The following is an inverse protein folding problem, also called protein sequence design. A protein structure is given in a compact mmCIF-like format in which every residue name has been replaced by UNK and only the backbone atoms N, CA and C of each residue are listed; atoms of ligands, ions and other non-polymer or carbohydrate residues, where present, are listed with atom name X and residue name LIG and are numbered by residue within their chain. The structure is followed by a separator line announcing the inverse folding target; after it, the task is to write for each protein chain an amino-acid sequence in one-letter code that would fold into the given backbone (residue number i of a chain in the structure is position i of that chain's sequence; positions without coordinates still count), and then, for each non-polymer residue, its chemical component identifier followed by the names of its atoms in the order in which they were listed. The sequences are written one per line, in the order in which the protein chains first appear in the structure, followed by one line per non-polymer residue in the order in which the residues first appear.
data_IF_208623654636
#
_entry.id   IF_208623654636
#
_cell.length_a   1.000
_cell.length_b   1.000
_cell.length_c   1.000
_cell.angle_alpha   90.00
_cell.angle_beta   90.00
_cell.angle_gamma   90.00
#
_symmetry.space_group_name_H-M   'P 1'
#
loop_
_entity.id
_entity.type
_entity.pdbx_description
1 polymer ?
#
# COMPACT_ATOMS: atom_id res chain seq x y z
N UNK A 1 19.17 3.30 -18.94
CA UNK A 1 18.48 4.61 -19.42
C UNK A 1 18.37 5.55 -17.75
N UNK A 2 18.26 6.54 -17.99
CA UNK A 2 18.22 7.29 -16.55
C UNK A 2 17.24 7.38 -16.35
N UNK A 3 16.35 6.78 -15.34
CA UNK A 3 14.90 6.93 -15.16
C UNK A 3 14.49 8.42 -15.03
N UNK A 4 13.54 8.79 -16.09
CA UNK A 4 13.14 9.90 -15.66
C UNK A 4 12.34 10.28 -14.24
N UNK A 5 12.88 11.83 -13.21
CA UNK A 5 12.52 12.09 -12.17
C UNK A 5 11.48 11.79 -11.85
N UNK A 6 10.44 11.53 -10.72
CA UNK A 6 9.33 11.60 -10.28
C UNK A 6 9.17 13.21 -10.30
N UNK A 7 8.08 14.03 -10.99
CA UNK A 7 8.29 15.50 -10.85
C UNK A 7 6.26 15.16 -9.65
N UNK A 8 6.80 15.93 -8.53
CA UNK A 8 5.26 16.62 -8.04
C UNK A 8 5.04 18.35 -8.54
N UNK A 9 4.17 18.08 -9.42
CA UNK A 9 3.44 18.82 -9.64
C UNK A 9 2.16 19.32 -9.48
N UNK A 10 1.49 18.70 -8.37
CA UNK A 10 -0.09 18.91 -7.72
C UNK A 10 -0.33 17.54 -8.70
N UNK A 11 -0.07 16.74 -9.35
CA UNK A 11 -1.08 16.02 -9.97
C UNK A 11 -1.13 15.19 -8.81
N UNK A 12 -1.96 13.67 -9.85
CA UNK A 12 -2.22 11.87 -8.85
C UNK A 12 -0.88 11.66 -9.19
N UNK A 13 -0.62 10.60 -8.26
CA UNK A 13 0.61 9.67 -8.74
C UNK A 13 0.07 8.37 -9.01
N UNK A 14 0.71 7.39 -9.92
CA UNK A 14 0.68 6.35 -10.20
C UNK A 14 1.14 5.22 -9.13
N UNK A 15 1.12 4.17 -9.28
CA UNK A 15 1.10 3.13 -8.16
C UNK A 15 2.04 3.15 -8.79
N UNK A 16 2.83 2.65 -10.53
CA UNK A 16 4.40 2.86 -10.39
C UNK A 16 5.33 3.78 -10.24
N UNK A 17 4.66 4.88 -9.63
CA UNK A 17 5.77 6.10 -9.26
C UNK A 17 5.53 5.98 -7.96
N UNK A 18 5.05 5.32 -7.14
CA UNK A 18 5.30 5.44 -5.35
C UNK A 18 6.32 4.37 -5.72
N UNK A 19 6.04 2.84 -6.34
CA UNK A 19 6.89 2.00 -6.46
C UNK A 19 8.60 2.29 -6.67
N UNK A 20 8.42 2.98 -8.07
CA UNK A 20 9.25 3.87 -8.53
C UNK A 20 10.47 4.37 -7.43
N UNK A 21 10.23 5.11 -6.51
CA UNK A 21 11.04 5.67 -5.04
C UNK A 21 11.05 4.94 -4.16
N UNK A 22 10.20 4.39 -3.73
CA UNK A 22 9.82 3.54 -3.09
C UNK A 22 11.31 2.21 -2.90
N UNK A 23 11.35 1.62 -4.01
CA UNK A 23 12.45 0.19 -4.56
C UNK A 23 13.48 1.09 -4.77
N UNK A 24 13.44 1.77 -6.14
CA UNK A 24 14.51 1.84 -7.13
C UNK A 24 15.09 3.05 -7.12
N UNK A 25 14.60 4.46 -5.88
CA UNK A 25 14.93 4.74 -5.67
C UNK A 25 15.11 6.26 -6.91
N UNK A 26 14.16 5.75 -7.57
CA UNK A 26 14.13 7.04 -8.41
C UNK A 26 14.25 8.52 -7.44
N UNK A 27 14.65 9.39 -8.26
CA UNK A 27 14.82 10.94 -7.72
C UNK A 27 13.62 11.54 -8.29
N UNK A 28 13.29 12.75 -6.69
CA UNK A 28 11.97 13.06 -6.95
C UNK A 28 12.60 14.80 -7.27
N UNK A 29 11.74 15.45 -7.97
CA UNK A 29 11.55 16.70 -8.22
C UNK A 29 10.38 17.59 -7.31
N UNK A 30 10.82 18.63 -7.24
CA UNK A 30 9.47 19.58 -6.36
C UNK A 30 9.51 20.65 -7.50
N UNK A 31 8.40 20.98 -8.27
CA UNK A 31 7.82 21.87 -9.42
C UNK A 31 7.58 23.12 -9.17
N UNK A 32 7.92 23.86 -9.97
CA UNK A 32 7.65 25.61 -9.64
C UNK A 32 6.27 26.22 -9.80
N UNK A 33 5.58 25.48 -10.90
CA UNK A 33 4.13 25.45 -10.65
C UNK A 33 3.62 25.18 -9.26
N UNK A 34 3.55 23.92 -8.89
CA UNK A 34 3.02 23.52 -7.37
C UNK A 34 4.15 23.93 -6.15
N UNK A 35 5.26 24.86 -6.04
CA UNK A 35 5.85 26.13 -5.58
C UNK A 35 5.00 26.88 -5.15
N UNK A 36 4.15 27.65 -6.42
CA UNK A 36 3.89 28.74 -6.25
C UNK A 36 2.32 28.80 -5.87
N UNK A 37 1.21 27.45 -5.63
CA UNK A 37 0.77 27.32 -5.36
C UNK A 37 0.69 27.02 -3.82
N UNK A 38 2.42 26.19 -3.29
CA UNK A 38 1.92 25.83 -1.81
C UNK A 38 2.45 27.10 -1.20
N UNK A 39 2.74 28.11 -1.72
CA UNK A 39 3.24 29.49 -1.14
C UNK A 39 2.38 30.67 -0.98
N UNK A 40 1.07 30.53 -2.05
CA UNK A 40 0.28 31.06 -1.87
C UNK A 40 -0.82 30.88 -0.86
N UNK A 41 -1.08 29.41 -0.42
CA UNK A 41 -2.12 29.01 0.65
C UNK A 41 -1.25 29.41 1.81
N UNK A 42 -0.07 29.48 1.82
CA UNK A 42 1.18 29.84 3.07
C UNK A 42 0.36 31.45 3.27
N UNK A 43 0.65 31.97 2.87
CA UNK A 43 0.36 33.60 2.66
C UNK A 43 -1.42 33.55 3.11
N UNK A 44 -2.00 32.37 2.53
CA UNK A 44 -3.99 32.64 2.91
C UNK A 44 -3.55 33.03 4.43
N UNK A 45 -2.52 31.62 5.08
CA UNK A 45 -2.65 31.22 6.59
C UNK A 45 -2.36 32.46 7.41
N UNK A 46 -1.40 32.77 7.12
CA UNK A 46 -0.55 34.03 7.05
C UNK A 46 -1.49 35.13 7.78
N UNK A 47 -2.36 35.58 6.47
CA UNK A 47 -3.12 36.49 6.63
C UNK A 47 -4.37 36.49 7.31
N UNK A 48 -4.68 35.11 7.65
CA UNK A 48 -5.79 34.97 8.25
C UNK A 48 -5.60 34.68 9.86
N UNK A 49 -4.57 34.31 10.63
CA UNK A 49 -3.87 34.28 11.48
C UNK A 49 -3.96 35.65 11.96
N UNK A 50 -3.53 37.04 11.15
CA UNK A 50 -3.16 38.21 11.46
C UNK A 50 -4.41 38.52 11.96
N UNK A 51 -5.47 38.25 11.52
CA UNK A 51 -7.28 38.40 11.92
C UNK A 51 -7.33 38.17 13.10
N UNK A 52 -6.57 37.38 14.12
CA UNK A 52 -7.09 36.84 15.31
C UNK A 52 -8.17 35.95 15.07
N UNK A 53 -8.46 35.32 14.43
CA UNK A 53 -9.83 34.11 14.17
C UNK A 53 -8.64 33.17 14.90
N UNK A 54 -9.23 32.29 15.96
CA UNK A 54 -9.06 30.55 16.33
C UNK A 54 -9.09 30.01 15.14
N UNK A 55 -8.41 28.99 15.02
CA UNK A 55 -8.00 28.08 13.74
C UNK A 55 -7.45 26.52 14.59
N UNK A 56 -7.70 25.20 13.92
CA UNK A 56 -7.36 24.52 14.28
C UNK A 56 -5.97 24.25 13.99
N UNK A 57 -5.23 23.83 15.09
CA UNK A 57 -3.62 23.41 14.58
C UNK A 57 -3.04 24.54 14.41
N UNK A 58 -3.09 25.62 14.00
CA UNK A 58 -2.56 27.19 13.40
C UNK A 58 -2.47 28.00 14.67
N UNK A 59 -2.97 28.17 15.53
CA UNK A 59 -3.23 28.93 17.15
C UNK A 59 -4.22 28.41 17.59
N UNK A 60 -4.36 26.97 18.04
CA UNK A 60 -5.42 26.20 19.07
C UNK A 60 -4.36 25.22 19.31
N UNK A 61 -4.88 24.34 20.55
CA UNK A 61 -4.04 22.99 20.58
C UNK A 61 -5.09 22.12 19.66
N UNK A 62 -4.96 20.81 19.79
CA UNK A 62 -5.22 19.55 19.49
C UNK A 62 -5.58 18.60 20.30
N UNK A 63 -6.61 18.03 19.01
CA UNK A 63 -7.85 16.89 20.18
C UNK A 63 -8.67 17.53 21.00
N UNK A 64 -8.74 16.57 21.65
CA UNK A 64 -9.43 17.54 23.28
C UNK A 64 -9.53 19.03 23.54
N UNK A 65 -8.12 19.66 23.10
CA UNK A 65 -7.83 20.84 23.62
C UNK A 65 -7.40 22.06 22.42
N UNK A 66 -8.46 21.45 21.15
CA UNK A 66 -8.72 22.43 20.04
C UNK A 66 -9.54 23.75 20.13
N UNK A 67 -10.03 23.51 21.35
CA UNK A 67 -10.71 25.10 21.70
C UNK A 67 -9.86 26.04 22.44
N UNK A 68 -8.49 25.54 22.60
CA UNK A 68 -7.24 26.35 23.62
C UNK A 68 -6.60 27.11 22.69
N UNK A 69 -6.75 28.37 23.03
CA UNK A 69 -5.90 29.53 22.19
C UNK A 69 -4.48 29.31 22.50
N UNK A 70 -3.50 29.40 21.75
CA UNK A 70 -1.88 29.14 21.60
C UNK A 70 -1.48 30.64 21.20
N UNK A 71 -0.43 31.28 22.33
CA UNK A 71 -0.04 32.29 21.95
C UNK A 71 1.14 32.20 20.69
N UNK A 72 1.23 33.66 20.47
CA UNK A 72 2.02 33.20 18.99
C UNK A 72 4.21 32.69 18.88
N UNK A 73 4.47 33.24 19.81
CA UNK A 73 5.29 33.06 20.11
C UNK A 73 5.80 31.83 20.51
N UNK A 74 4.58 30.63 20.80
CA UNK A 74 4.61 29.71 21.16
C UNK A 74 3.93 28.72 20.12
N UNK A 75 3.83 29.08 18.83
CA UNK A 75 3.52 27.99 18.05
C UNK A 75 4.49 27.08 17.49
N UNK A 76 5.34 27.92 17.21
CA UNK A 76 7.23 26.71 16.88
C UNK A 76 6.94 25.56 17.84
N UNK A 77 7.02 25.61 18.85
CA UNK A 77 7.10 24.96 20.01
C UNK A 77 5.82 24.18 20.03
N UNK A 78 4.56 24.71 19.80
CA UNK A 78 3.67 23.55 19.62
C UNK A 78 3.62 22.72 18.62
N UNK A 79 4.51 23.69 17.19
CA UNK A 79 3.94 22.09 16.36
C UNK A 79 4.91 21.12 16.64
N UNK A 80 6.50 21.27 16.76
CA UNK A 80 7.65 20.11 17.60
C UNK A 80 7.21 19.81 18.73
N UNK A 81 6.19 20.08 19.63
CA UNK A 81 5.46 18.98 20.49
C UNK A 81 4.33 17.70 20.32
N UNK A 82 3.82 18.59 19.42
CA UNK A 82 3.01 17.50 18.82
C UNK A 82 3.54 16.45 17.91
N UNK A 83 4.76 16.89 16.95
CA UNK A 83 5.41 15.61 16.40
C UNK A 83 6.33 14.49 17.89
N UNK A 84 7.05 15.37 18.76
CA UNK A 84 7.15 14.31 19.84
C UNK A 84 5.97 13.46 20.63
N UNK A 85 4.88 14.37 21.21
CA UNK A 85 3.75 13.78 21.82
C UNK A 85 3.15 12.69 21.06
N UNK A 86 3.72 12.69 19.79
CA UNK A 86 2.80 11.36 18.84
C UNK A 86 3.53 10.36 18.23
N UNK A 87 4.45 10.64 18.45
CA UNK A 87 5.54 9.41 18.33
C UNK A 87 6.11 8.68 19.34
N UNK A 88 4.24 8.11 19.48
CA UNK A 88 4.56 6.99 20.45
C UNK A 88 4.68 5.46 19.53
N UNK A 89 4.88 5.79 18.51
CA UNK A 89 4.76 4.26 17.76
C UNK A 89 5.80 2.86 18.75
N UNK A 90 5.45 1.38 18.42
CA UNK A 90 6.23 0.82 19.30
C UNK A 90 6.31 -0.72 18.16
N UNK A 91 7.12 -2.14 18.55
CA UNK A 91 7.01 -2.62 17.57
C UNK A 91 8.57 -2.72 16.66
N UNK A 92 7.95 -3.65 15.65
CA UNK A 92 9.09 -3.40 14.51
C UNK A 92 9.39 -2.71 13.73
N UNK A 93 10.36 -2.34 12.63
CA UNK A 93 10.83 -1.01 11.98
C UNK A 93 9.62 -1.25 10.87
N UNK A 94 8.47 -0.81 10.17
CA UNK A 94 8.04 -0.36 9.16
C UNK A 94 9.02 -0.87 8.23
N UNK A 95 8.94 -1.90 7.14
CA UNK A 95 9.73 -1.78 5.51
C UNK A 95 10.09 -0.46 4.99
N UNK A 96 11.54 -0.40 4.66
CA UNK A 96 12.14 1.04 4.38
C UNK A 96 11.28 1.30 3.12
N UNK A 97 10.95 0.22 1.90
CA UNK A 97 9.85 0.62 1.03
C UNK A 97 8.74 1.50 1.25
N UNK A 98 8.33 0.98 2.72
CA UNK A 98 6.83 1.43 2.93
C UNK A 98 7.04 2.79 3.66
N UNK A 99 8.34 3.14 4.26
CA UNK A 99 8.32 4.47 4.59
C UNK A 99 9.07 5.88 3.43
N UNK A 100 9.87 4.76 2.45
CA UNK A 100 10.35 5.88 1.45
C UNK A 100 8.94 6.03 0.21
N UNK A 101 7.76 5.60 0.71
CA UNK A 101 5.89 6.03 0.07
C UNK A 101 5.71 6.42 0.73
N UNK A 102 5.28 6.67 2.04
CA UNK A 102 4.58 7.24 3.05
C UNK A 102 5.68 8.62 2.85
N UNK A 103 6.77 9.36 2.69
CA UNK A 103 7.46 10.38 2.62
C UNK A 103 7.13 10.90 1.32
N UNK A 104 7.45 10.34 0.07
CA UNK A 104 6.87 10.63 -1.20
C UNK A 104 5.51 11.09 -0.97
N UNK A 105 4.62 10.39 -0.63
CA UNK A 105 2.67 10.50 -0.81
C UNK A 105 2.78 11.87 0.02
N UNK A 106 2.89 11.95 1.17
CA UNK A 106 3.17 13.23 2.17
C UNK A 106 3.54 14.34 1.42
N UNK A 107 4.82 13.92 0.96
CA UNK A 107 5.01 15.30 -0.28
C UNK A 107 4.71 15.60 -1.13
N UNK A 108 3.89 14.54 -1.96
CA UNK A 108 3.10 14.91 -3.28
C UNK A 108 1.20 15.62 -2.66
N UNK A 109 1.07 14.82 -1.58
CA UNK A 109 -0.11 15.44 -0.75
C UNK A 109 0.14 17.50 -0.64
N UNK A 110 1.25 17.49 0.20
CA UNK A 110 1.41 19.17 0.57
C UNK A 110 1.65 19.69 -0.94
N UNK A 111 2.00 19.06 -1.58
CA UNK A 111 2.66 19.80 -3.32
C UNK A 111 1.29 20.29 -3.85
N UNK A 112 0.39 19.70 -3.65
CA UNK A 112 -0.67 19.96 -4.27
C UNK A 112 -1.38 21.41 -3.40
N UNK A 113 -1.17 21.55 -2.92
CA UNK A 113 -0.99 23.67 -1.89
C UNK A 113 -2.41 23.76 -1.81
N UNK A 114 -2.84 23.15 -1.00
CA UNK A 114 -3.71 23.34 -0.11
C UNK A 114 -3.63 23.16 1.27
N UNK A 115 -2.45 22.32 1.97
CA UNK A 115 -2.14 22.42 3.28
C UNK A 115 -1.97 24.18 4.18
N UNK A 116 -1.53 24.70 3.39
CA UNK A 116 -1.06 26.18 3.98
C UNK A 116 0.26 25.46 4.91
N UNK A 117 1.00 24.73 3.85
CA UNK A 117 2.45 24.35 5.28
C UNK A 117 3.57 25.36 3.80
N UNK A 118 5.03 25.13 4.55
CA UNK A 118 5.85 25.91 3.68
C UNK A 118 6.52 25.18 2.48
N UNK A 119 7.10 25.62 1.56
CA UNK A 119 7.51 24.73 0.25
C UNK A 119 8.95 24.21 0.91
N UNK A 120 9.72 24.58 2.09
CA UNK A 120 10.68 24.29 2.85
C UNK A 120 10.30 22.90 2.90
N UNK A 121 9.21 22.93 3.60
CA UNK A 121 8.81 21.46 4.01
C UNK A 121 9.12 19.95 3.44
N UNK A 122 7.81 20.44 1.92
CA UNK A 122 8.13 19.51 0.82
C UNK A 122 9.47 19.54 0.57
N UNK A 123 10.44 20.10 0.64
CA UNK A 123 11.75 20.64 0.05
C UNK A 123 12.67 19.77 0.56
N UNK A 124 12.41 20.12 2.34
CA UNK A 124 12.94 18.97 3.42
C UNK A 124 12.52 17.31 2.85
N UNK A 125 11.29 16.74 2.29
CA UNK A 125 11.32 15.51 2.27
C UNK A 125 11.86 14.98 0.64
N UNK A 126 11.85 16.13 0.08
CA UNK A 126 12.61 15.39 -1.29
C UNK A 126 13.90 15.61 -1.15
N UNK A 127 14.53 16.21 -0.59
CA UNK A 127 15.92 16.08 -0.38
C UNK A 127 16.13 14.66 0.82
N UNK A 128 15.56 14.17 1.67
CA UNK A 128 15.79 13.15 2.50
C UNK A 128 15.61 11.63 1.49
N UNK A 129 14.43 11.85 0.55
CA UNK A 129 14.10 10.75 -0.30
C UNK A 129 15.48 10.91 -1.11
N UNK A 130 15.76 11.95 -1.66
CA UNK A 130 17.04 11.52 -2.82
C UNK A 130 18.31 11.66 -2.10
N UNK A 131 18.74 11.88 -0.99
CA UNK A 131 19.85 11.52 -0.08
C UNK A 131 19.98 9.86 0.39
N UNK A 132 18.63 9.02 0.13
CA UNK A 132 18.19 7.49 0.77
C UNK A 132 18.52 7.72 2.34
N UNK A 133 18.09 9.06 3.01
CA UNK A 133 17.66 9.50 4.41
C UNK A 133 16.08 8.62 4.26
N UNK A 134 16.24 7.43 5.80
CA UNK A 134 15.00 6.99 5.58
C UNK A 134 14.76 6.80 7.29
N UNK A 135 13.58 7.34 7.60
CA UNK A 135 13.17 7.12 9.06
C UNK A 135 13.21 5.83 9.71
N UNK A 136 13.56 5.32 10.49
CA UNK A 136 13.10 4.61 11.47
C UNK A 136 11.98 4.33 12.12
N UNK A 137 10.74 4.08 11.80
CA UNK A 137 9.40 3.91 12.18
C UNK A 137 8.58 2.50 12.60
N UNK A 138 8.15 2.42 13.60
CA UNK A 138 7.57 1.25 14.34
C UNK A 138 6.23 1.15 13.96
N UNK A 139 6.03 -0.23 13.54
CA UNK A 139 4.85 -1.07 12.70
C UNK A 139 3.54 -0.19 13.25
N UNK A 140 3.46 -0.53 15.06
CA UNK A 140 2.29 -0.18 15.76
C UNK A 140 1.87 1.02 16.47
N UNK A 141 0.83 1.42 16.78
CA UNK A 141 0.57 2.78 17.13
C UNK A 141 -0.58 3.68 16.66
N UNK A 142 -0.74 3.61 15.36
CA UNK A 142 -1.98 4.53 14.62
C UNK A 142 -3.13 3.78 14.60
N UNK A 143 -4.25 4.13 14.77
CA UNK A 143 -5.90 3.54 14.29
C UNK A 143 -6.41 4.00 13.38
N UNK A 144 -5.62 5.01 11.94
CA UNK A 144 -6.12 5.17 10.93
C UNK A 144 -7.60 6.37 10.70
N UNK A 145 -7.77 6.48 11.95
CA UNK A 145 -9.15 7.65 12.22
C UNK A 145 -8.90 9.07 11.65
N UNK A 146 -7.34 9.10 12.58
CA UNK A 146 -7.02 10.61 12.48
C UNK A 146 -5.67 10.65 11.84
N UNK A 147 -5.97 10.30 11.03
CA UNK A 147 -4.57 10.15 9.67
C UNK A 147 -3.69 9.42 10.46
N UNK A 148 -2.50 8.94 10.02
CA UNK A 148 -0.79 7.94 10.43
C UNK A 148 -0.31 8.36 11.04
N UNK A 149 -1.16 9.03 12.58
CA UNK A 149 -0.66 9.98 12.97
C UNK A 149 0.97 9.45 13.56
N UNK A 150 1.17 8.35 14.44
CA UNK A 150 2.17 7.80 14.61
C UNK A 150 3.33 7.25 13.96
N UNK A 151 2.82 6.99 13.15
CA UNK A 151 4.59 6.49 12.40
C UNK A 151 4.55 7.73 11.62
N UNK A 152 3.73 8.60 11.23
CA UNK A 152 3.99 10.07 10.19
C UNK A 152 4.90 11.18 10.84
N UNK A 153 4.19 10.69 12.44
CA UNK A 153 5.23 11.70 14.11
C UNK A 153 6.80 11.30 13.86
N UNK A 154 7.34 10.00 13.47
CA UNK A 154 8.61 9.37 13.36
C UNK A 154 9.43 9.84 12.08
N UNK A 155 8.33 10.41 11.50
CA UNK A 155 9.01 10.40 9.96
C UNK A 155 9.21 12.17 10.36
N UNK A 156 8.48 12.82 10.70
CA UNK A 156 8.33 13.97 11.10
C UNK A 156 9.61 14.50 11.83
N UNK A 157 9.72 13.85 13.25
CA UNK A 157 10.74 13.60 13.77
C UNK A 157 12.36 13.66 13.29
N UNK A 158 12.58 12.72 12.17
CA UNK A 158 13.71 12.59 11.56
C UNK A 158 13.67 13.92 10.48
N UNK A 159 12.37 14.42 10.33
CA UNK A 159 13.03 15.69 9.23
C UNK A 159 13.22 17.20 10.39
N UNK A 160 13.32 16.78 11.22
CA UNK A 160 13.86 18.03 12.44
C UNK A 160 14.97 17.69 13.01
N UNK A 161 15.52 16.64 12.70
CA UNK A 161 16.84 16.30 13.49
C UNK A 161 16.57 15.68 14.44
N UNK A 162 15.95 15.12 14.78
CA UNK A 162 15.58 13.60 16.08
C UNK A 162 14.95 12.77 15.35
N UNK A 163 15.51 11.96 16.69
CA UNK A 163 15.48 9.77 16.25
C UNK A 163 16.36 9.48 15.39
N UNK A 164 16.15 8.47 14.96
CA UNK A 164 16.54 7.59 14.31
C UNK A 164 16.78 7.14 12.67
N UNK A 165 17.75 7.27 11.33
CA UNK A 165 17.20 7.03 10.36
C UNK A 165 18.14 5.79 9.60
N UNK A 166 18.22 5.22 8.82
CA UNK A 166 18.51 4.31 7.92
C UNK A 166 19.50 5.05 7.11
N UNK A 167 21.01 4.68 6.48
CA UNK A 167 21.25 5.66 5.20
C UNK A 167 22.08 4.16 4.66
N UNK A 168 21.92 3.64 3.69
CA UNK A 168 21.98 1.98 3.10
C UNK A 168 21.67 1.29 4.04
N UNK A 169 23.17 0.41 4.76
CA UNK A 169 22.42 -0.49 5.47
C UNK A 169 23.07 -0.12 7.08
N UNK A 170 23.12 1.11 7.01
CA UNK A 170 23.67 1.74 8.61
C UNK A 170 22.50 2.45 8.92
N UNK A 171 21.77 2.27 10.70
CA UNK A 171 20.91 3.20 11.33
C UNK A 171 22.07 3.77 12.20
N UNK A 172 21.69 5.09 12.28
CA UNK A 172 22.45 6.35 12.72
C UNK A 172 21.35 6.80 13.19
N UNK A 173 21.64 8.14 14.06
CA UNK A 173 20.86 9.95 14.36
C UNK A 173 20.33 10.69 13.31
N UNK A 174 19.12 11.18 12.95
CA UNK A 174 18.70 11.74 11.96
C UNK A 174 19.79 13.16 11.95
N UNK A 175 20.00 14.00 12.85
CA UNK A 175 21.26 14.90 12.84
C UNK A 175 22.51 14.50 12.21
N UNK A 176 22.81 13.65 12.33
CA UNK A 176 24.28 12.66 11.89
C UNK A 176 23.99 12.63 10.00
N UNK A 177 22.92 11.97 9.93
CA UNK A 177 22.59 11.84 8.59
C UNK A 177 22.76 13.28 7.76
N UNK A 178 21.77 13.99 8.70
CA UNK A 178 21.39 15.22 7.93
C UNK A 178 22.89 16.08 7.58
N UNK A 179 23.56 16.23 8.87
CA UNK A 179 24.86 16.90 8.38
C UNK A 179 25.85 16.00 7.41
N UNK A 180 25.64 14.95 7.20
CA UNK A 180 26.38 14.30 5.91
C UNK A 180 25.92 14.32 4.67
N UNK A 181 24.73 14.52 4.88
CA UNK A 181 24.21 14.88 3.04
C UNK A 181 23.93 16.63 3.04
N UNK A 182 24.36 17.11 4.11
CA UNK A 182 24.22 18.82 3.83
C UNK A 182 22.95 19.16 3.95
N UNK A 183 21.78 18.70 4.04
CA UNK A 183 20.93 18.93 4.52
C UNK A 183 20.57 19.48 6.10
N UNK A 184 19.97 20.96 6.35
CA UNK A 184 19.76 21.36 7.47
C UNK A 184 18.29 21.16 8.11
N UNK A 185 18.33 20.69 9.57
CA UNK A 185 17.09 20.17 10.33
C UNK A 185 16.36 21.23 9.91
N UNK A 186 14.96 20.56 9.39
CA UNK A 186 13.55 21.50 9.31
C UNK A 186 12.84 22.48 10.88
N UNK A 187 13.11 23.39 10.90
CA UNK A 187 12.44 24.41 11.83
C UNK A 187 10.53 24.65 11.94
N UNK A 188 10.09 23.84 12.38
CA UNK A 188 8.85 24.01 12.33
C UNK A 188 8.08 25.27 12.30
N UNK A 189 6.82 25.63 11.45
CA UNK A 189 6.05 27.03 11.45
C UNK A 189 4.62 26.59 12.02
N UNK A 190 4.00 27.01 12.23
CA UNK A 190 2.67 27.26 12.68
C UNK A 190 1.93 26.23 11.71
N UNK A 191 1.08 25.42 11.99
CA UNK A 191 0.28 24.40 11.11
C UNK A 191 1.49 22.81 10.51
N UNK A 192 2.95 23.25 10.37
CA UNK A 192 3.63 22.15 10.00
C UNK A 192 4.06 20.87 10.30
N UNK A 193 3.97 20.95 11.52
CA UNK A 193 4.00 19.96 12.59
C UNK A 193 2.47 18.59 12.11
N UNK A 194 1.21 19.92 12.47
CA UNK A 194 -0.12 18.64 12.41
C UNK A 194 -0.19 18.20 11.02
N UNK A 195 0.39 19.20 9.94
CA UNK A 195 -0.02 18.95 8.68
C UNK A 195 0.96 17.66 8.10
N UNK A 196 2.43 17.18 8.84
CA UNK A 196 2.94 16.04 8.61
C UNK A 196 2.94 14.77 9.04
N UNK A 197 1.54 15.26 10.29
CA UNK A 197 1.13 13.88 11.08
C UNK A 197 -0.51 13.77 10.16
N UNK A 198 -1.01 14.97 9.77
CA UNK A 198 -2.35 14.04 9.94
C UNK A 198 -3.14 13.78 7.94
N UNK A 199 -2.47 12.60 8.11
CA UNK A 199 -2.62 12.17 6.85
C UNK A 199 -2.23 10.40 6.60
N UNK A 200 -2.90 10.20 5.19
CA UNK A 200 -3.13 8.57 5.50
C UNK A 200 -2.26 7.99 4.31
N UNK A 201 -0.73 8.64 4.63
CA UNK A 201 0.28 8.16 3.50
C UNK A 201 0.97 7.34 3.81
N UNK A 202 0.92 6.11 5.38
CA UNK A 202 1.61 5.06 5.24
C UNK A 202 0.30 4.17 5.18
N UNK A 203 -1.16 3.86 4.91
CA UNK A 203 -1.41 3.27 4.74
C UNK A 203 -1.68 3.27 3.05
N UNK A 204 -1.66 4.72 2.66
CA UNK A 204 -2.02 4.40 0.97
C UNK A 204 -0.42 4.01 0.39
N UNK A 205 0.58 4.14 0.88
CA UNK A 205 1.99 3.91 1.27
C UNK A 205 1.76 1.51 0.53
N UNK A 206 1.61 1.45 1.90
CA UNK A 206 1.80 0.18 1.97
C UNK A 206 0.50 -0.79 0.96
N UNK A 207 -0.67 0.01 0.56
CA UNK A 207 -1.80 -0.44 -0.22
C UNK A 207 -1.04 -0.97 -1.50
N UNK A 208 -0.40 0.13 -2.28
CA UNK A 208 0.52 0.89 -3.60
C UNK A 208 1.37 0.00 -3.19
N UNK A 209 2.05 -0.35 -2.62
CA UNK A 209 3.38 -1.53 -3.12
C UNK A 209 2.34 -2.65 -2.67
N UNK A 210 1.33 -3.11 -1.67
CA UNK A 210 0.82 -4.80 -1.75
C UNK A 210 0.17 -5.16 -2.90
N UNK A 211 -0.44 -3.91 -3.77
CA UNK A 211 -1.37 -3.91 -5.31
C UNK A 211 -0.32 -4.06 -5.99
N UNK A 212 0.84 -3.54 -6.27
CA UNK A 212 2.18 -3.36 -7.06
C UNK A 212 2.80 -5.28 -7.05
N UNK A 213 2.42 -5.43 -5.68
CA UNK A 213 3.25 -7.12 -5.91
C UNK A 213 1.93 -8.44 -6.58
N UNK A 214 0.85 -7.85 -5.45
CA UNK A 214 -0.55 -8.60 -6.15
C UNK A 214 -0.46 -8.63 -7.96
N UNK A 215 0.05 -7.74 -8.41
CA UNK A 215 -0.23 -8.08 -10.09
C UNK A 215 1.18 -9.02 -10.32
N UNK A 216 2.04 -9.10 -9.96
CA UNK A 216 2.96 -9.86 -10.25
C UNK A 216 2.84 -11.39 -9.75
N UNK A 217 2.38 -11.18 -8.00
CA UNK A 217 1.21 -12.67 -7.52
C UNK A 217 0.45 -13.76 -8.70
N UNK A 218 -0.44 -12.40 -9.19
CA UNK A 218 -1.59 -12.99 -10.36
C UNK A 218 -1.02 -13.29 -11.52
N UNK A 219 -0.22 -12.72 -12.10
CA UNK A 219 0.31 -13.43 -13.43
C UNK A 219 0.96 -14.90 -13.01
N UNK A 220 1.90 -15.00 -11.51
CA UNK A 220 2.09 -16.41 -11.54
C UNK A 220 1.63 -17.20 -11.17
N UNK A 221 -0.02 -17.08 -10.64
CA UNK A 221 -0.88 -17.89 -9.77
C UNK A 221 -1.72 -18.62 -11.53
N UNK A 222 -2.06 -17.28 -12.32
CA UNK A 222 -2.56 -17.86 -13.60
C UNK A 222 -1.56 -18.74 -14.03
N UNK A 223 -0.41 -18.48 -14.12
CA UNK A 223 0.82 -19.35 -15.01
C UNK A 223 0.87 -20.86 -14.43
N UNK A 224 1.03 -20.68 -12.69
CA UNK A 224 1.20 -21.98 -12.17
C UNK A 224 -0.75 -22.69 -12.54
N UNK A 225 -1.26 -22.26 -12.58
CA UNK A 225 -2.73 -22.60 -13.20
C UNK A 225 -2.58 -23.81 -14.03
N UNK A 226 -2.17 -22.77 -15.03
CA UNK A 226 -2.11 -23.46 -16.24
C UNK A 226 -0.91 -24.57 -16.19
N UNK A 227 0.11 -24.44 -15.65
CA UNK A 227 0.60 -25.49 -14.97
C UNK A 227 0.24 -26.99 -14.72
N UNK A 228 -0.79 -26.60 -13.67
CA UNK A 228 -1.29 -27.49 -13.11
C UNK A 228 -2.39 -28.35 -14.13
N UNK A 229 -3.10 -27.76 -14.64
CA UNK A 229 -4.16 -27.87 -15.57
C UNK A 229 -3.12 -28.60 -16.69
N UNK A 230 -1.93 -28.62 -17.25
CA UNK A 230 -1.56 -29.12 -18.29
C UNK A 230 -0.96 -30.99 -17.83
N UNK A 231 -0.08 -30.33 -16.32
CA UNK A 231 0.69 -31.60 -15.96
C UNK A 231 -0.61 -32.65 -15.22
N UNK A 232 -1.48 -32.09 -15.28
CA UNK A 232 -2.35 -33.47 -14.14
C UNK A 232 -3.71 -33.82 -15.37
N UNK A 233 -3.37 -33.57 -16.35
CA UNK A 233 -3.88 -34.07 -17.76
C UNK A 233 -5.67 -33.19 -17.26
N UNK A 234 -5.52 -32.11 -17.13
CA UNK A 234 -6.71 -31.82 -17.32
C UNK A 234 -7.86 -31.31 -17.80
N UNK A 235 -9.33 -31.76 -18.59
CA UNK A 235 -9.72 -31.07 -19.77
C UNK A 235 -9.68 -29.40 -19.93
N UNK A 236 -9.85 -29.13 -20.73
CA UNK A 236 -9.30 -27.92 -21.28
C UNK A 236 -11.01 -27.32 -21.50
N UNK A 237 -11.71 -27.82 -21.62
CA UNK A 237 -13.47 -27.66 -22.12
C UNK A 237 -13.84 -26.70 -21.06
N UNK A 238 -13.32 -26.24 -19.82
CA UNK A 238 -14.04 -26.15 -18.49
C UNK A 238 -13.54 -24.48 -18.69
N UNK A 239 -12.57 -24.19 -20.17
CA UNK A 239 -11.77 -22.86 -20.52
C UNK A 239 -12.89 -22.20 -21.75
N UNK A 240 -13.58 -23.31 -22.02
CA UNK A 240 -14.35 -22.21 -23.25
C UNK A 240 -15.09 -21.27 -23.17
N UNK A 241 -14.63 -20.25 -23.87
CA UNK A 241 -14.99 -18.68 -24.12
C UNK A 241 -16.63 -18.38 -23.53
N UNK A 242 -17.46 -19.83 -24.42
CA UNK A 242 -18.53 -18.64 -24.21
C UNK A 242 -18.88 -19.24 -23.10
N UNK A 243 -18.51 -20.12 -21.81
CA UNK A 243 -18.90 -20.22 -20.63
C UNK A 243 -18.74 -19.00 -19.82
N UNK A 244 -17.40 -18.61 -19.78
CA UNK A 244 -17.23 -17.30 -19.49
C UNK A 244 -18.07 -16.50 -19.69
N UNK A 245 -18.10 -15.98 -21.47
CA UNK A 245 -19.21 -14.53 -21.39
C UNK A 245 -20.18 -14.78 -21.40
N UNK A 246 -21.20 -15.93 -21.18
CA UNK A 246 -22.36 -16.39 -20.74
C UNK A 246 -22.71 -16.03 -18.74
N UNK A 247 -21.22 -16.10 -18.29
CA UNK A 247 -21.58 -15.62 -16.89
C UNK A 247 -21.06 -14.36 -16.60
N UNK A 248 -20.91 -13.78 -17.41
CA UNK A 248 -20.78 -11.79 -16.71
C UNK A 248 -19.80 -11.03 -16.38
N UNK A 249 -18.26 -11.86 -15.67
CA UNK A 249 -17.62 -11.51 -14.52
C UNK A 249 -16.58 -11.89 -15.30
N UNK A 250 -15.80 -10.26 -15.28
CA UNK A 250 -14.95 -9.77 -16.12
C UNK A 250 -13.56 -10.50 -15.64
N UNK A 251 -13.24 -11.09 -14.79
CA UNK A 251 -11.73 -11.35 -13.96
C UNK A 251 -11.90 -12.70 -14.13
N UNK A 252 -13.22 -13.35 -14.65
CA UNK A 252 -13.04 -14.67 -14.99
C UNK A 252 -13.05 -14.94 -16.03
N UNK A 253 -13.31 -14.20 -17.24
CA UNK A 253 -13.01 -14.18 -18.50
C UNK A 253 -11.61 -14.09 -18.65
N UNK A 254 -10.96 -12.76 -17.87
CA UNK A 254 -9.50 -12.29 -18.33
C UNK A 254 -9.01 -13.72 -18.06
N UNK A 255 -8.76 -14.50 -16.60
CA UNK A 255 -8.18 -15.39 -16.74
C UNK A 255 -8.54 -16.63 -17.13
N UNK A 256 -9.43 -16.93 -17.64
CA UNK A 256 -10.11 -17.66 -19.22
C UNK A 256 -9.34 -17.98 -20.07
N UNK A 257 -9.08 -16.48 -20.43
CA UNK A 257 -8.72 -16.27 -21.81
C UNK A 257 -6.59 -16.49 -21.58
N UNK A 258 -6.56 -16.22 -20.38
CA UNK A 258 -4.94 -16.06 -20.08
C UNK A 258 -4.33 -18.01 -19.98
N UNK A 259 -5.20 -18.18 -19.45
CA UNK A 259 -5.18 -19.97 -19.11
C UNK A 259 -5.22 -20.72 -20.63
N UNK A 260 -6.12 -19.96 -21.23
CA UNK A 260 -6.44 -20.44 -22.89
C UNK A 260 -4.73 -20.00 -23.69
N UNK A 261 -4.61 -19.15 -23.50
CA UNK A 261 -3.27 -18.56 -24.25
C UNK A 261 -1.94 -19.26 -24.01
N UNK A 262 -1.72 -19.55 -22.49
CA UNK A 262 -0.78 -19.98 -21.76
C UNK A 262 -0.60 -21.98 -22.42
N UNK A 263 -2.06 -22.41 -22.21
CA UNK A 263 -2.42 -23.69 -22.94
C UNK A 263 -1.87 -24.18 -24.44
N UNK A 264 -2.07 -23.07 -24.67
CA UNK A 264 -1.66 -23.31 -26.78
C UNK A 264 -0.67 -24.00 -27.13
N UNK A 265 -0.95 -25.33 -27.62
CA UNK A 265 0.51 -25.85 -27.84
C UNK A 265 0.61 -27.14 -27.32
N UNK A 266 0.06 -27.32 -25.88
CA UNK A 266 0.18 -28.29 -25.60
C UNK A 266 -0.13 -29.66 -26.35
N UNK A 267 0.95 -30.31 -26.09
CA UNK A 267 1.05 -31.45 -26.69
C UNK A 267 0.06 -32.54 -25.52
N UNK A 268 0.03 -32.16 -24.17
CA UNK A 268 -0.59 -33.10 -22.79
C UNK A 268 -1.61 -33.34 -23.21
N UNK A 269 -2.61 -31.73 -23.16
CA UNK A 269 -4.21 -31.65 -23.37
C UNK A 269 -4.58 -32.53 -24.48
N UNK A 270 -4.16 -32.74 -25.44
CA UNK A 270 -4.71 -33.62 -26.80
C UNK A 270 -4.61 -35.29 -26.36
N UNK A 271 -3.75 -35.31 -25.27
CA UNK A 271 -2.81 -37.06 -25.23
C UNK A 271 -4.07 -37.66 -24.53
N UNK A 272 -5.35 -37.13 -23.97
CA UNK A 272 -6.20 -37.43 -22.68
C UNK A 272 -7.44 -37.07 -23.43
N UNK A 273 -7.47 -36.94 -24.36
CA UNK A 273 -8.65 -36.59 -25.27
C UNK A 273 -10.05 -37.77 -25.04
N UNK A 274 -9.12 -39.30 -25.93
CA UNK A 274 -10.02 -40.11 -25.55
C UNK A 274 -9.85 -41.46 -24.70
N UNK A 275 -10.56 -41.68 -24.31
CA UNK A 275 -10.65 -43.04 -23.21
C UNK A 275 -10.27 -42.34 -21.73
N UNK A 276 -10.86 -40.86 -21.41
CA UNK A 276 -10.83 -40.50 -20.27
C UNK A 276 -12.32 -40.61 -19.25
N UNK A 277 -11.99 -41.42 -18.48
CA UNK A 277 -13.36 -41.56 -17.48
C UNK A 277 -13.71 -40.42 -17.07
N UNK A 278 -13.04 -39.79 -16.84
CA UNK A 278 -13.32 -38.23 -16.00
C UNK A 278 -13.81 -37.40 -16.88
N UNK A 279 -15.59 -37.35 -16.06
CA UNK A 279 -16.73 -36.22 -16.79
C UNK A 279 -16.21 -34.66 -16.78
N UNK A 280 -15.36 -34.58 -15.20
CA UNK A 280 -15.04 -33.20 -14.54
C UNK A 280 -13.85 -33.07 -13.96
N UNK A 281 -13.22 -31.73 -14.06
CA UNK A 281 -12.12 -32.03 -13.29
C UNK A 281 -12.27 -31.85 -11.45
N UNK A 282 -11.50 -31.75 -11.00
CA UNK A 282 -11.60 -31.23 -8.98
C UNK A 282 -11.95 -29.59 -9.41
N UNK A 283 -12.68 -28.85 -8.85
CA UNK A 283 -12.64 -27.65 -8.87
C UNK A 283 -11.39 -26.76 -8.21
N UNK A 284 -10.16 -27.51 -7.96
CA UNK A 284 -9.12 -26.55 -7.81
C UNK A 284 -8.30 -26.36 -8.93
N UNK A 285 -9.17 -26.98 -10.44
CA UNK A 285 -8.74 -26.83 -11.55
C UNK A 285 -9.75 -26.07 -12.50
N UNK A 286 -10.62 -27.22 -12.74
CA UNK A 286 -12.00 -26.19 -13.68
C UNK A 286 -12.36 -24.93 -13.02
N UNK A 287 -12.55 -24.78 -11.60
CA UNK A 287 -13.31 -23.40 -11.41
C UNK A 287 -12.11 -22.44 -11.50
N UNK A 288 -10.71 -22.78 -11.23
CA UNK A 288 -9.88 -21.65 -11.21
C UNK A 288 -9.91 -20.25 -12.05
N UNK A 289 -10.59 -20.29 -13.03
CA UNK A 289 -10.93 -18.88 -13.89
C UNK A 289 -11.90 -18.56 -12.79
N UNK A 290 -12.75 -19.03 -12.23
CA UNK A 290 -14.10 -18.46 -11.53
C UNK A 290 -13.44 -18.02 -10.08
N UNK A 291 -12.83 -18.23 -9.72
CA UNK A 291 -12.06 -18.12 -8.03
C UNK A 291 -10.70 -16.67 -8.41
N UNK A 292 -9.84 -17.41 -9.25
CA UNK A 292 -8.75 -16.14 -9.29
C UNK A 292 -9.94 -15.37 -9.72
N UNK A 293 -10.56 -15.05 -10.86
CA UNK A 293 -11.30 -14.07 -11.32
C UNK A 293 -11.66 -13.08 -10.52
N UNK A 294 -12.80 -13.64 -9.98
CA UNK A 294 -13.33 -12.86 -8.29
C UNK A 294 -12.18 -12.01 -7.50
N UNK A 295 -10.77 -12.45 -7.25
CA UNK A 295 -9.59 -12.20 -6.79
C UNK A 295 -9.09 -11.44 -7.22
N UNK A 296 -9.30 -11.04 -8.70
CA UNK A 296 -8.35 -10.07 -9.63
C UNK A 296 -9.70 -9.24 -9.87
N UNK A 297 -11.06 -9.26 -9.54
CA UNK A 297 -12.04 -8.44 -9.51
C UNK A 297 -11.96 -7.40 -8.63
N UNK A 298 -11.91 -7.88 -7.34
CA UNK A 298 -11.41 -7.64 -5.96
C UNK A 298 -10.09 -6.81 -5.83
N UNK A 299 -9.21 -6.59 -6.47
CA UNK A 299 -7.67 -6.36 -6.42
C UNK A 299 -8.28 -5.34 -7.52
N UNK A 300 -8.78 -5.20 -8.50
CA UNK A 300 -8.99 -3.91 -9.24
C UNK A 300 -10.03 -3.20 -8.29
N UNK A 301 -10.85 -3.79 -8.08
CA UNK A 301 -11.87 -2.41 -6.86
C UNK A 301 -10.43 -1.58 -5.86
N UNK A 302 -10.11 -2.35 -5.55
CA UNK A 302 -8.90 -1.81 -4.22
C UNK A 302 -7.76 -0.70 -5.20
N UNK A 303 -7.84 -1.26 -6.25
CA UNK A 303 -6.48 -0.49 -6.93
C UNK A 303 -7.29 1.21 -7.30
N UNK A 304 -8.64 0.61 -7.98
CA UNK A 304 -9.38 2.43 -7.98
C UNK A 304 -9.49 3.07 -6.30
N UNK A 305 -9.77 2.41 -5.59
CA UNK A 305 -9.91 3.08 -4.09
C UNK A 305 -8.45 4.00 -4.16
N UNK A 306 -7.55 3.23 -4.04
CA UNK A 306 -6.07 3.63 -3.56
C UNK A 306 -5.89 4.72 -4.91
N UNK A 307 -5.49 4.21 -6.06
CA UNK A 307 -5.67 5.45 -7.11
C UNK A 307 -6.26 6.44 -7.04
N UNK A 308 -7.34 6.82 -6.62
CA UNK A 308 -7.82 7.94 -5.93
C UNK A 308 -7.20 8.84 -4.81
N UNK A 309 -6.92 7.89 -3.88
CA UNK A 309 -6.17 8.27 -2.33
C UNK A 309 -4.90 9.02 -3.08
N UNK A 310 -4.12 8.20 -3.46
CA UNK A 310 -2.84 8.98 -4.40
C UNK A 310 -2.99 10.14 -5.24
N UNK A 311 -4.25 10.59 -4.82
CA UNK A 311 -4.43 11.99 -5.68
C UNK A 311 -5.13 13.35 -4.48
N UNK A 312 -5.36 12.38 -3.65
CA UNK A 312 -6.44 13.01 -2.48
C UNK A 312 -4.92 14.27 -2.04
N UNK A 313 -5.92 15.00 -1.17
CA UNK A 313 -5.23 16.13 -0.10
C UNK A 313 -5.47 15.16 1.09
N UNK A 314 -5.14 14.48 1.84
CA UNK A 314 -5.35 14.47 3.47
C UNK A 314 -4.32 14.85 4.53
N UNK A 315 -5.25 15.92 4.88
CA UNK A 315 -4.75 16.80 5.57
C UNK A 315 -6.23 17.49 6.31
N UNK A 316 -6.05 18.33 7.54
CA UNK A 316 -6.50 19.08 8.26
C UNK A 316 -6.11 19.80 9.23
N UNK A 317 -6.94 21.83 8.99
CA UNK A 317 -7.45 22.04 8.33
C UNK A 317 -7.02 22.38 6.75
N UNK A 318 -7.84 22.25 6.11
CA UNK A 318 -7.77 22.72 4.32
C UNK A 318 -7.30 23.97 3.85
N UNK A 319 -6.77 24.40 3.22
CA UNK A 319 -6.75 25.95 3.01
C UNK A 319 -7.47 26.48 1.11
N UNK A 320 -8.22 26.68 1.29
CA UNK A 320 -8.90 27.20 -0.35
C UNK A 320 -8.78 28.48 -0.58
N UNK A 321 -7.86 29.09 -1.54
CA UNK A 321 -7.38 30.01 -2.09
C UNK A 321 -8.13 30.39 -3.58
N UNK A 322 -9.01 30.08 -4.24
CA UNK A 322 -9.99 29.98 -5.84
C UNK A 322 -10.71 30.59 -4.76
N UNK A 323 -11.45 31.89 -5.82
CA UNK A 323 -12.86 32.57 -4.57
C UNK A 323 -13.21 33.38 -3.83
N UNK A 324 -11.40 33.23 -3.35
CA UNK A 324 -11.94 33.99 -1.84
C UNK A 324 -10.93 32.70 -0.88
N UNK A 325 -10.27 33.27 0.23
CA UNK A 325 -9.44 32.68 1.23
C UNK A 325 -10.62 31.92 2.19
N UNK A 326 -10.72 30.83 1.82
CA UNK A 326 -11.12 29.89 2.97
C UNK A 326 -10.46 28.70 3.76
N UNK A 327 -10.11 28.90 5.22
CA UNK A 327 -9.54 27.64 5.55
C UNK A 327 -11.03 26.29 6.22
N UNK A 328 -10.88 25.79 6.18
CA UNK A 328 -11.86 24.82 6.13
C UNK A 328 -11.24 23.06 7.43
N UNK A 329 -12.93 23.65 8.11
CA UNK A 329 -11.88 22.38 8.42
C UNK A 329 -13.06 21.05 7.99
N UNK A 330 -12.64 19.80 8.45
CA UNK A 330 -13.07 18.38 7.63
C UNK A 330 -12.45 17.14 8.25
N UNK A 331 -12.99 15.93 7.85
CA UNK A 331 -12.31 14.44 8.25
C UNK A 331 -11.62 13.62 6.81
N UNK A 332 -10.52 14.47 5.80
CA UNK A 332 -9.78 13.91 5.00
C UNK A 332 -9.02 13.44 5.92
N UNK A 333 -8.64 12.98 6.77
CA UNK A 333 -7.34 12.41 7.01
C UNK A 333 -7.89 10.76 7.38
N UNK A 334 -9.70 10.78 7.71
CA UNK A 334 -9.43 9.31 8.02
C UNK A 334 -9.42 8.33 6.77
N UNK A 335 -8.69 7.31 7.53
CA UNK A 335 -8.16 6.24 6.04
C UNK A 335 -9.39 5.28 5.62
N UNK A 336 -10.62 4.90 6.24
CA UNK A 336 -11.65 4.48 6.02
C UNK A 336 -11.87 3.71 4.65
N UNK A 337 -11.68 4.68 3.87
CA UNK A 337 -11.76 4.63 2.35
C UNK A 337 -10.72 3.07 2.27
N UNK A 338 -9.30 3.59 2.52
CA UNK A 338 -8.12 2.31 2.63
C UNK A 338 -8.53 1.30 3.41
N UNK A 339 -9.02 1.51 4.50
CA UNK A 339 -9.54 0.13 5.32
C UNK A 339 -9.93 -0.65 5.17
N UNK A 340 -11.01 -0.68 4.32
CA UNK A 340 -12.11 -1.62 3.60
C UNK A 340 -11.75 -1.92 2.77
N UNK A 341 -10.53 -1.21 1.44
CA UNK A 341 -10.02 -1.69 0.55
C UNK A 341 -8.76 -2.81 0.66
N UNK A 342 -8.31 -2.20 2.22
CA UNK A 342 -7.39 -3.15 2.52
C UNK A 342 -7.67 -5.04 2.74
N UNK A 343 -8.97 -4.84 3.62
CA UNK A 343 -9.55 -6.04 4.32
C UNK A 343 -9.91 -6.94 2.83
N UNK A 344 -10.32 -6.09 1.76
CA UNK A 344 -10.73 -6.70 0.72
C UNK A 344 -9.90 -7.57 -0.30
N UNK A 345 -8.56 -6.77 -0.15
CA UNK A 345 -7.57 -7.70 -0.74
C UNK A 345 -6.86 -8.32 -0.08
N UNK A 346 -6.70 -8.53 1.03
CA UNK A 346 -6.61 -9.66 2.50
C UNK A 346 -7.30 -10.78 1.87
N UNK A 347 -8.73 -10.47 1.65
CA UNK A 347 -9.79 -11.87 1.58
C UNK A 347 -9.65 -12.44 -0.11
N UNK A 348 -9.40 -11.36 -0.86
CA UNK A 348 -8.61 -11.66 -2.32
C UNK A 348 -7.15 -12.49 -1.98
N UNK A 349 -6.00 -11.97 -1.77
CA UNK A 349 -5.08 -13.03 -1.24
C UNK A 349 -5.19 -14.14 -1.32
N UNK A 350 -6.18 -14.16 -0.24
CA UNK A 350 -6.69 -15.96 0.80
C UNK A 350 -7.00 -16.51 -0.45
N UNK A 351 -7.94 -16.23 -1.12
CA UNK A 351 -8.51 -17.45 -2.23
C UNK A 351 -7.38 -17.42 -3.18
N UNK A 352 -6.78 -16.51 -3.62
CA UNK A 352 -5.45 -17.25 -4.73
C UNK A 352 -4.59 -18.01 -4.11
N UNK A 353 -4.32 -17.76 -2.87
CA UNK A 353 -3.41 -19.01 -1.97
C UNK A 353 -4.06 -20.14 -1.76
N UNK A 354 -5.04 -20.48 -1.29
CA UNK A 354 -5.94 -21.49 -1.15
C UNK A 354 -6.04 -22.24 -2.58
N UNK A 355 -6.78 -21.77 -3.50
CA UNK A 355 -6.58 -22.33 -4.51
C UNK A 355 -5.52 -22.96 -5.11
N UNK A 356 -4.26 -22.13 -4.84
CA UNK A 356 -2.64 -22.82 -5.41
C UNK A 356 -2.67 -23.96 -4.97
N UNK A 357 -3.22 -24.05 -3.27
CA UNK A 357 -3.09 -25.15 -2.28
C UNK A 357 -3.51 -26.08 -3.08
N UNK A 358 -5.36 -26.04 -2.85
CA UNK A 358 -5.91 -27.30 -3.78
C UNK A 358 -4.86 -27.79 -5.18
N UNK A 359 -4.36 -27.10 -5.79
CA UNK A 359 -3.81 -27.40 -6.60
C UNK A 359 -2.51 -28.71 -6.21
N UNK A 360 -1.83 -28.28 -5.28
CA UNK A 360 -0.71 -28.47 -5.11
C UNK A 360 -0.90 -30.24 -4.46
N UNK A 361 -2.45 -29.85 -3.47
CA UNK A 361 -2.89 -31.03 -2.82
C UNK A 361 -2.89 -32.21 -4.14
N UNK A 362 -4.07 -31.84 -4.75
CA UNK A 362 -4.21 -32.75 -6.36
C UNK A 362 -3.30 -33.09 -6.52
N UNK A 363 -2.23 -32.68 -7.71
CA UNK A 363 -1.08 -33.25 -7.92
C UNK A 363 -0.39 -34.25 -6.98
N UNK A 364 -0.04 -33.97 -5.67
CA UNK A 364 0.48 -34.51 -4.99
C UNK A 364 0.25 -35.65 -4.54
N UNK A 365 -1.42 -35.67 -4.27
CA UNK A 365 -2.30 -36.49 -3.52
C UNK A 365 -1.70 -38.08 -4.87
N UNK A 366 -1.51 -38.04 -6.19
CA UNK A 366 -1.96 -39.34 -7.11
C UNK A 366 -2.74 -40.00 -6.65
N UNK A 367 -3.67 -39.52 -6.25
CA UNK A 367 -4.89 -40.44 -6.53
C UNK A 367 -5.85 -40.25 -7.69
N UNK A 368 -5.64 -39.43 -8.28
CA UNK A 368 -6.25 -40.01 -10.34
C UNK A 368 -5.27 -40.33 -10.81
N UNK A 369 -5.61 -41.45 -11.58
CA UNK A 369 -4.33 -42.13 -12.32
C UNK A 369 -4.89 -41.98 -13.83
N UNK A 370 -5.79 -40.81 -13.91
CA UNK A 370 -5.94 -40.16 -15.39
C UNK A 370 -4.45 -38.90 -15.38
N UNK A 371 -4.00 -38.76 -14.34
CA UNK A 371 -3.53 -37.22 -14.32
C UNK A 371 -1.89 -37.92 -14.11
N UNK A 372 -1.77 -39.16 -14.08
CA UNK A 372 -0.32 -40.03 -14.15
C UNK A 372 0.65 -39.40 -13.83
N UNK A 373 0.16 -38.76 -12.56
CA UNK A 373 1.53 -38.29 -11.59
C UNK A 373 1.37 -39.53 -10.34
N UNK A 374 3.26 -39.58 -9.95
CA UNK A 374 3.10 -40.43 -8.74
C UNK A 374 2.86 -39.48 -7.88
N UNK A 375 2.79 -40.48 -7.02
CA UNK A 375 2.21 -40.36 -5.08
C UNK A 375 3.26 -38.90 -4.85
N UNK A 376 3.11 -37.66 -4.25
CA UNK A 376 4.00 -36.81 -3.51
C UNK A 376 5.21 -36.34 -4.99
N UNK A 377 4.77 -37.09 -5.69
CA UNK A 377 5.89 -36.71 -6.94
C UNK A 377 7.36 -37.98 -6.46
N UNK A 378 6.98 -38.55 -5.62
CA UNK A 378 7.97 -39.68 -5.23
C UNK A 378 8.82 -40.32 -6.44
N UNK A 379 10.23 -40.30 -6.57
CA UNK A 379 11.19 -41.09 -7.43
C UNK A 379 10.92 -42.43 -7.00
N UNK A 380 11.31 -43.48 -5.83
CA UNK A 380 11.10 -44.17 -5.23
C UNK A 380 10.00 -44.57 -4.08
N UNK A 381 8.91 -44.66 -4.13
CA UNK A 381 7.82 -44.63 -3.01
C UNK A 381 7.95 -45.48 -2.21
N UNK A 382 8.09 -44.96 -0.75
CA UNK A 382 8.67 -45.24 0.10
C UNK A 382 9.92 -45.53 0.84
N UNK A 383 10.73 -45.48 -0.35
CA UNK A 383 12.16 -45.11 0.09
C UNK A 383 12.39 -43.16 0.31
N UNK A 384 11.78 -42.45 -0.55
CA UNK A 384 11.44 -41.37 -0.73
C UNK A 384 10.23 -40.61 -0.49
N UNK A 385 10.28 -39.57 0.07
CA UNK A 385 8.84 -39.15 0.28
C UNK A 385 8.37 -38.01 -0.30
N UNK A 386 9.37 -37.86 -1.63
CA UNK A 386 8.74 -36.56 -2.64
C UNK A 386 8.70 -35.35 -2.19
N UNK A 387 7.48 -34.36 -2.58
CA UNK A 387 7.06 -33.40 -2.19
C UNK A 387 6.38 -33.49 -0.92
N UNK A 388 6.08 -34.70 -0.21
CA UNK A 388 4.57 -34.85 0.23
C UNK A 388 4.93 -33.88 1.93
N UNK A 389 5.79 -33.55 2.22
CA UNK A 389 6.58 -32.18 3.40
C UNK A 389 6.49 -31.10 3.11
N UNK A 390 6.64 -30.68 1.72
CA UNK A 390 6.13 -29.29 0.96
C UNK A 390 4.70 -28.65 1.10
N UNK A 391 4.21 -29.81 1.04
CA UNK A 391 2.54 -29.70 0.86
C UNK A 391 2.03 -29.17 2.45
N UNK A 392 2.50 -29.46 3.46
CA UNK A 392 2.51 -29.94 4.52
C UNK A 392 2.73 -28.20 4.94
N UNK A 393 3.83 -27.39 4.28
CA UNK A 393 3.62 -25.57 4.82
C UNK A 393 3.09 -25.02 3.81
N UNK A 394 2.63 -25.67 2.46
CA UNK A 394 1.67 -24.81 2.07
C UNK A 394 0.49 -24.73 2.43
N UNK A 395 0.13 -25.92 2.97
CA UNK A 395 -1.13 -25.81 3.69
C UNK A 395 -1.12 -24.92 5.24
N UNK A 396 0.25 -25.38 6.01
CA UNK A 396 0.21 -24.60 7.23
C UNK A 396 0.44 -22.55 6.68
N UNK A 397 0.86 -22.28 5.59
CA UNK A 397 0.72 -20.93 5.41
C UNK A 397 -0.26 -20.53 4.13
N UNK A 398 -1.20 -21.69 4.02
CA UNK A 398 -2.75 -21.05 4.00
C UNK A 398 -3.84 -20.69 5.37
N UNK A 399 -3.05 -21.75 5.46
CA UNK A 399 -3.90 -21.83 7.38
C UNK A 399 -3.83 -20.56 8.35
N UNK A 400 -2.97 -20.21 8.31
CA UNK A 400 -1.94 -18.77 8.44
C UNK A 400 -2.70 -17.22 7.86
N UNK A 401 -2.76 -17.53 6.52
CA UNK A 401 -3.31 -16.49 6.00
C UNK A 401 -5.00 -16.17 5.92
N UNK A 402 -5.64 -17.37 6.44
CA UNK A 402 -6.83 -17.59 7.33
C UNK A 402 -7.25 -16.23 8.14
N UNK A 403 -6.23 -16.74 9.24
CA UNK A 403 -6.34 -15.55 10.54
C UNK A 403 -6.28 -14.19 10.10
N UNK A 404 -4.69 -14.06 9.07
CA UNK A 404 -4.50 -12.91 9.01
C UNK A 404 -5.52 -11.56 8.19
N UNK A 405 -6.53 -12.47 7.23
CA UNK A 405 -7.65 -12.33 6.88
C UNK A 405 -8.60 -11.65 7.37
N UNK A 406 -8.93 -11.79 8.92
CA UNK A 406 -9.89 -11.18 9.17
C UNK A 406 -9.85 -9.72 9.07
N UNK A 407 -11.16 -9.07 8.78
CA UNK A 407 -11.11 -7.97 8.35
C UNK A 407 -10.36 -6.97 9.86
N UNK A 408 -9.61 -5.77 9.83
CA UNK A 408 -9.93 -4.57 10.58
C UNK A 408 -10.65 -3.47 10.68
N UNK A 409 -10.91 -3.16 9.95
CA UNK A 409 -11.54 -2.08 9.59
C UNK A 409 -13.15 -1.96 10.92
N UNK A 410 -13.91 -3.25 11.02
CA UNK A 410 -14.87 -3.55 11.88
C UNK A 410 -14.69 -3.33 13.82
N UNK A 411 -12.83 -3.65 13.76
CA UNK A 411 -12.10 -3.97 14.88
C UNK A 411 -11.99 -2.08 15.41
N UNK A 412 -12.78 -1.08 15.16
CA UNK A 412 -12.58 0.28 15.87
C UNK A 412 -12.97 0.35 17.44
N UNK A 413 -12.21 1.06 18.08
CA UNK A 413 -12.89 1.43 19.39
C UNK A 413 -12.35 2.54 19.64
N UNK A 414 -13.64 3.48 20.71
CA UNK A 414 -13.35 4.63 21.03
C UNK A 414 -12.24 5.31 21.55
N UNK A 415 -11.20 6.38 21.54
CA UNK A 415 -10.07 6.53 21.72
C UNK A 415 -10.27 8.42 22.02
N UNK A 416 -9.42 8.86 22.92
CA UNK A 416 -9.20 10.36 22.95
C UNK A 416 -10.08 10.79 23.52
N UNK A 417 -10.87 9.71 24.69
CA UNK A 417 -11.81 10.50 25.37
C UNK A 417 -13.41 10.33 24.92
N UNK A 418 -13.53 10.08 23.53
CA UNK A 418 -14.74 10.37 22.49
C UNK A 418 -14.59 8.95 21.58
#
# INVERSE_FOLDING_TARGET
MASQDIVLDGTALSIASVTAVARRGVRVRFDQAARARVDAARAAVIAQVSQGKPIYGINTGFGNFAQVRVDDHKLADLQRNIVRSHAAGVGDPLPTEVVRGAMLLTAASLARGISGVRSAVIESIVAHLNAGIVPIVPEVGSVGASGDLAPLSHIALALIGEGNVRVGDRIMPAAEAQRAAGIAPLVLEMKEGLSLLNGTHVMAATAALAIDDTRRLAGAAIAATAMAIDGCRASESGLDARIHVARCQPGQELVAQRLRSLLKGSQILPSHKENDPRVQDPYGLRCAPQVLGAALDAVAWAEGVVTRELGAVTDNPLVFTLGGTAIVSGGNFHGMPLAIALDTLKIALCHIAGISERRVYWALSGHDRESRVRPHLAVDAGFDSGLMIAQYTAAACVNELGVLAHPASPGNVPTSAG
#
